data_IF_488969019543
#
_entry.id   IF_488969019543
#
_cell.length_a   1.000
_cell.length_b   1.000
_cell.length_c   1.000
_cell.angle_alpha   90.00
_cell.angle_beta   90.00
_cell.angle_gamma   90.00
#
_symmetry.space_group_name_H-M   'P 1'
#
loop_
_entity.id
_entity.type
_entity.pdbx_description
1 polymer ?
#
# COMPACT_ATOMS: atom_id res chain seq x y z
N UNK A 1 16.92 -19.10 -5.82
CA UNK A 1 16.11 -19.93 -4.84
C UNK A 1 14.77 -19.49 -4.57
N UNK A 2 13.52 -20.16 -5.34
CA UNK A 2 12.73 -19.67 -5.07
C UNK A 2 12.10 -20.45 -3.82
N UNK A 3 12.30 -19.73 -2.78
CA UNK A 3 11.75 -19.81 -1.18
C UNK A 3 10.24 -19.56 -1.52
N UNK A 4 9.54 -21.43 -1.33
CA UNK A 4 8.43 -21.29 -1.14
C UNK A 4 8.07 -20.89 0.45
N UNK A 5 7.52 -19.50 0.33
CA UNK A 5 7.32 -18.56 1.34
C UNK A 5 6.03 -19.83 2.09
N UNK A 6 6.30 -20.33 2.95
CA UNK A 6 5.85 -21.34 3.43
C UNK A 6 4.00 -20.72 3.63
N UNK A 7 3.23 -21.14 3.04
CA UNK A 7 2.31 -20.27 2.78
C UNK A 7 1.70 -19.48 3.68
N UNK A 8 1.54 -19.74 5.13
CA UNK A 8 1.57 -18.39 5.90
C UNK A 8 -0.03 -18.13 6.96
N UNK A 9 -0.92 -18.69 5.77
CA UNK A 9 -2.05 -18.05 5.41
C UNK A 9 -2.67 -19.59 6.05
N UNK A 10 -2.43 -21.07 5.85
CA UNK A 10 -3.35 -21.65 6.61
C UNK A 10 -3.15 -21.66 7.98
N UNK A 11 -2.05 -21.04 8.79
CA UNK A 11 -2.18 -20.80 10.23
C UNK A 11 -3.11 -19.58 10.57
N UNK A 12 -3.52 -18.29 9.80
CA UNK A 12 -4.16 -17.50 9.98
C UNK A 12 -5.62 -17.36 9.45
N UNK A 13 -6.27 -18.11 8.28
CA UNK A 13 -7.26 -18.44 8.05
C UNK A 13 -7.87 -19.90 8.22
N UNK A 14 -8.90 -20.20 9.61
CA UNK A 14 -9.52 -21.37 9.73
C UNK A 14 -9.75 -21.71 8.43
N UNK A 15 -10.00 -23.48 8.13
CA UNK A 15 -10.92 -24.05 7.06
C UNK A 15 -11.83 -23.31 6.68
N UNK A 16 -12.61 -23.19 7.86
CA UNK A 16 -14.36 -22.71 7.45
C UNK A 16 -14.39 -21.20 6.46
N UNK A 17 -12.91 -20.45 6.84
CA UNK A 17 -12.84 -19.18 6.31
C UNK A 17 -12.22 -19.18 5.15
N UNK A 18 -11.47 -20.16 4.78
CA UNK A 18 -10.67 -20.59 3.14
C UNK A 18 -12.16 -20.89 2.38
N UNK A 19 -13.11 -21.79 3.34
CA UNK A 19 -14.31 -22.00 2.67
C UNK A 19 -15.26 -20.34 1.83
N UNK A 20 -15.12 -20.03 2.98
CA UNK A 20 -16.24 -18.73 3.02
C UNK A 20 -15.25 -17.88 1.76
N UNK A 21 -14.08 -17.71 1.37
CA UNK A 21 -13.19 -17.01 0.36
C UNK A 21 -13.72 -18.12 -0.38
N UNK A 22 -13.64 -19.28 -0.72
CA UNK A 22 -13.88 -19.53 -1.93
C UNK A 22 -15.07 -19.64 -2.32
N UNK A 23 -16.55 -19.43 -1.53
CA UNK A 23 -18.05 -19.07 -2.13
C UNK A 23 -17.87 -17.78 -2.46
N UNK A 24 -17.10 -16.88 -1.73
CA UNK A 24 -17.05 -15.05 -2.28
C UNK A 24 -16.39 -15.11 -3.76
N UNK A 25 -15.52 -16.14 -3.63
CA UNK A 25 -14.35 -15.98 -5.05
C UNK A 25 -15.76 -16.59 -6.58
N UNK A 26 -16.43 -17.62 -6.22
CA UNK A 26 -17.22 -18.20 -7.18
C UNK A 26 -18.24 -17.30 -7.31
N UNK A 27 -18.87 -16.50 -6.62
CA UNK A 27 -20.08 -15.08 -6.74
C UNK A 27 -19.28 -13.59 -7.62
N UNK A 28 -17.86 -13.50 -7.27
CA UNK A 28 -17.39 -12.36 -8.14
C UNK A 28 -16.57 -12.07 -9.26
N UNK A 29 -16.42 -13.99 -9.64
CA UNK A 29 -15.23 -13.99 -10.53
C UNK A 29 -15.45 -13.27 -11.92
N UNK A 30 -16.62 -13.44 -12.26
CA UNK A 30 -17.55 -12.72 -13.33
C UNK A 30 -17.45 -11.58 -13.42
N UNK A 31 -17.68 -10.98 -12.05
CA UNK A 31 -17.44 -9.42 -12.31
C UNK A 31 -16.48 -8.95 -12.51
N UNK A 32 -15.54 -9.75 -11.86
CA UNK A 32 -14.17 -9.15 -11.69
C UNK A 32 -13.69 -8.50 -12.74
N UNK A 33 -13.35 -9.17 -13.69
CA UNK A 33 -13.42 -8.05 -15.60
C UNK A 33 -13.75 -6.82 -16.00
N UNK A 34 -15.17 -6.87 -15.37
CA UNK A 34 -15.51 -5.52 -15.53
C UNK A 34 -15.25 -4.61 -14.63
N UNK A 35 -15.17 -4.80 -13.28
CA UNK A 35 -14.50 -3.57 -12.71
C UNK A 35 -12.49 -3.37 -12.74
N UNK A 36 -12.08 -4.45 -13.70
CA UNK A 36 -10.22 -3.80 -14.23
C UNK A 36 -10.86 -2.94 -15.09
N UNK A 37 -12.01 -3.42 -15.92
CA UNK A 37 -12.27 -2.24 -17.33
C UNK A 37 -12.67 -0.95 -16.91
N UNK A 38 -13.05 -0.68 -15.45
CA UNK A 38 -13.94 0.60 -15.15
C UNK A 38 -12.30 1.35 -14.07
N UNK A 39 -11.05 0.28 -13.90
CA UNK A 39 -10.05 1.26 -13.15
C UNK A 39 -9.35 2.52 -13.82
N UNK A 40 -9.52 3.18 -13.08
CA UNK A 40 -9.09 4.59 -13.22
C UNK A 40 -7.23 4.81 -12.66
N UNK A 41 -6.62 4.99 -14.14
CA UNK A 41 -5.40 5.53 -13.22
C UNK A 41 -5.69 6.94 -12.76
N UNK A 42 -4.82 7.85 -12.24
CA UNK A 42 -4.19 9.27 -12.26
C UNK A 42 -4.50 9.99 -13.25
N UNK A 43 -5.53 11.07 -13.21
CA UNK A 43 -6.08 11.73 -14.13
C UNK A 43 -4.78 12.41 -14.88
N UNK A 44 -4.54 12.55 -16.53
CA UNK A 44 -3.50 12.89 -17.35
C UNK A 44 -2.35 11.63 -17.06
N UNK A 45 -2.44 10.90 -16.41
CA UNK A 45 -1.69 9.66 -16.43
C UNK A 45 -2.00 8.58 -17.19
N UNK A 46 -1.32 7.91 -18.15
CA UNK A 46 -1.88 6.77 -18.68
C UNK A 46 -1.69 5.45 -18.12
N UNK A 47 -1.57 4.52 -18.46
CA UNK A 47 -1.73 2.58 -17.74
C UNK A 47 0.23 2.69 -17.57
N UNK A 48 0.82 2.58 -18.95
CA UNK A 48 2.05 2.21 -19.44
C UNK A 48 3.40 3.22 -18.23
N UNK A 49 2.94 4.64 -18.19
CA UNK A 49 3.40 5.41 -17.21
C UNK A 49 3.12 5.54 -15.62
N UNK A 50 2.03 5.17 -15.48
CA UNK A 50 1.70 4.58 -13.94
C UNK A 50 2.10 2.99 -13.63
N UNK A 51 2.51 1.87 -14.75
CA UNK A 51 3.18 0.83 -14.22
C UNK A 51 4.61 1.04 -14.10
N UNK A 52 5.64 2.04 -15.20
CA UNK A 52 6.63 1.92 -15.10
C UNK A 52 7.03 3.03 -13.87
N UNK A 53 6.06 3.95 -13.36
CA UNK A 53 6.35 4.46 -12.00
C UNK A 53 6.42 3.44 -10.88
N UNK A 54 5.72 2.86 -10.98
CA UNK A 54 5.65 2.04 -9.85
C UNK A 54 6.83 0.81 -10.00
N UNK A 55 7.33 0.63 -11.42
CA UNK A 55 8.03 -0.55 -11.42
C UNK A 55 9.72 0.24 -10.62
N UNK A 56 9.94 1.16 -11.28
CA UNK A 56 10.70 2.20 -10.86
C UNK A 56 10.89 2.25 -9.23
N UNK A 57 10.06 2.43 -8.69
CA UNK A 57 9.74 2.69 -6.79
C UNK A 57 10.69 1.30 -6.30
N UNK A 58 9.47 0.01 -7.50
CA UNK A 58 10.11 -1.64 -6.24
C UNK A 58 11.83 -1.48 -6.60
N UNK A 59 12.49 -1.23 -7.88
CA UNK A 59 13.90 -1.47 -8.08
C UNK A 59 14.11 -0.05 -7.44
N UNK A 60 14.50 0.98 -6.66
CA UNK A 60 14.61 1.32 -5.95
C UNK A 60 14.87 1.04 -4.21
N UNK A 61 13.51 0.57 -4.09
CA UNK A 61 13.44 -0.41 -2.80
C UNK A 61 14.38 -1.11 -2.34
N UNK A 62 14.38 -2.02 -3.97
CA UNK A 62 15.28 -3.46 -4.13
C UNK A 62 16.59 -3.13 -3.80
N UNK A 63 17.12 -1.72 -4.22
CA UNK A 63 18.26 -1.23 -4.22
C UNK A 63 18.84 -0.71 -2.57
N UNK A 64 17.63 -0.32 -1.95
CA UNK A 64 17.83 0.44 -0.92
C UNK A 64 18.17 -0.95 -0.08
N UNK A 65 17.59 -1.38 0.15
CA UNK A 65 17.35 -3.24 0.92
C UNK A 65 18.75 -3.67 0.69
N UNK A 66 19.18 -3.82 -0.97
CA UNK A 66 20.24 -4.68 -0.86
C UNK A 66 21.52 -4.03 -0.32
N UNK A 67 21.73 -2.66 -0.33
CA UNK A 67 23.10 -1.85 -0.25
C UNK A 67 22.78 -1.29 1.56
N UNK A 68 21.71 -1.73 2.09
CA UNK A 68 21.80 -0.72 3.35
C UNK A 68 20.61 -1.81 4.40
N UNK A 69 19.84 -2.50 4.19
CA UNK A 69 18.61 -3.13 4.57
C UNK A 69 17.55 -2.53 5.21
N UNK A 70 17.71 -1.07 4.55
CA UNK A 70 16.82 -0.14 4.88
C UNK A 70 16.31 0.73 3.98
N UNK A 71 15.30 1.59 3.80
CA UNK A 71 15.15 2.59 2.73
C UNK A 71 15.59 4.19 3.11
N UNK A 72 16.26 4.00 2.24
CA UNK A 72 16.89 5.82 2.31
C UNK A 72 15.57 6.53 2.36
N UNK A 73 15.53 8.14 2.93
CA UNK A 73 14.59 8.86 3.09
C UNK A 73 14.40 9.63 1.43
N UNK A 74 14.79 9.65 0.40
CA UNK A 74 15.18 9.46 -0.47
C UNK A 74 13.50 8.86 -1.39
N UNK A 75 14.08 7.53 -1.03
CA UNK A 75 13.21 6.45 -1.67
C UNK A 75 11.96 6.53 -0.48
N UNK A 76 11.54 6.15 0.20
CA UNK A 76 10.86 6.33 1.45
C UNK A 76 9.37 7.82 0.95
N UNK A 77 10.08 8.80 0.52
CA UNK A 77 9.50 10.05 0.38
C UNK A 77 8.96 9.99 -0.94
N UNK A 78 9.81 9.19 -1.77
CA UNK A 78 8.78 9.06 -3.29
C UNK A 78 7.86 8.03 -3.24
N UNK A 79 8.31 6.80 -2.80
CA UNK A 79 6.68 5.88 -2.31
C UNK A 79 5.55 7.05 -1.53
N UNK A 80 5.83 7.62 -0.42
CA UNK A 80 5.07 8.78 -0.23
C UNK A 80 4.19 10.11 -0.96
N UNK A 81 4.94 10.15 -1.68
CA UNK A 81 4.68 10.86 -2.33
C UNK A 81 3.71 10.46 -3.98
N UNK A 82 4.10 9.28 -4.71
CA UNK A 82 3.40 8.78 -4.90
C UNK A 82 1.96 8.54 -4.52
N UNK A 83 2.12 8.02 -3.28
CA UNK A 83 0.64 7.37 -2.83
C UNK A 83 -0.20 8.43 -2.02
N UNK A 84 0.48 9.52 -1.96
CA UNK A 84 -0.43 10.56 -1.11
C UNK A 84 -0.28 12.01 -1.72
N UNK A 85 0.80 12.21 -2.45
CA UNK A 85 1.00 13.51 -2.87
C UNK A 85 2.05 14.44 -2.11
N UNK A 86 2.80 13.67 -1.27
CA UNK A 86 3.72 14.45 0.04
C UNK A 86 4.62 13.51 0.48
N UNK A 87 5.63 14.45 0.81
CA UNK A 87 7.13 13.68 1.12
C UNK A 87 6.42 13.73 2.86
N UNK A 88 7.44 12.85 3.39
CA UNK A 88 6.90 12.73 4.96
C UNK A 88 8.41 13.68 5.60
N UNK A 89 7.80 14.36 6.85
CA UNK A 89 8.39 15.09 7.43
C UNK A 89 9.41 14.61 8.50
N UNK A 90 9.90 13.49 8.33
CA UNK A 90 10.29 12.66 8.97
C UNK A 90 11.90 12.09 8.63
N UNK A 91 12.15 12.01 9.78
CA UNK A 91 14.14 11.83 9.90
C UNK A 91 14.55 10.80 9.32
N UNK A 92 15.87 10.95 8.55
CA UNK A 92 16.49 9.76 8.04
C UNK A 92 16.95 8.32 9.08
N UNK A 93 17.33 8.81 10.04
CA UNK A 93 17.65 7.70 11.02
C UNK A 93 15.96 7.06 11.70
N UNK A 94 15.07 7.77 12.02
CA UNK A 94 13.75 6.81 12.03
C UNK A 94 13.19 6.36 11.01
N UNK A 95 13.18 6.82 10.08
CA UNK A 95 13.22 5.71 8.44
C UNK A 95 13.97 4.64 8.62
N UNK A 96 15.49 4.69 8.81
CA UNK A 96 15.93 3.77 8.59
C UNK A 96 15.77 2.63 9.62
N UNK A 97 15.50 3.12 11.04
CA UNK A 97 14.91 1.88 11.96
C UNK A 97 14.25 1.43 11.65
N UNK A 98 13.10 1.90 11.52
CA UNK A 98 11.70 1.44 11.22
C UNK A 98 11.41 0.94 9.94
N UNK A 99 12.20 1.05 9.21
CA UNK A 99 11.94 0.51 7.69
C UNK A 99 13.33 -1.04 7.69
N UNK A 100 14.02 -0.93 8.58
CA UNK A 100 14.89 -2.22 8.99
C UNK A 100 14.18 -2.78 9.49
N UNK A 101 13.70 -2.85 10.60
CA UNK A 101 12.67 -3.81 11.17
C UNK A 101 11.68 -4.81 10.41
N UNK A 102 11.15 -3.39 10.07
CA UNK A 102 9.81 -4.14 8.88
C UNK A 102 10.16 -4.93 7.89
N UNK A 103 11.36 -4.79 7.17
CA UNK A 103 11.80 -5.36 6.34
C UNK A 103 12.44 -6.85 7.07
N UNK A 104 13.39 -6.87 8.23
CA UNK A 104 13.67 -8.24 8.90
C UNK A 104 12.12 -9.05 9.36
N UNK A 105 11.04 -8.50 9.34
CA UNK A 105 9.65 -9.18 10.01
C UNK A 105 8.96 -9.77 8.46
N UNK A 106 9.60 -8.71 7.45
CA UNK A 106 8.52 -9.11 6.23
C UNK A 106 9.55 -10.62 5.51
N UNK A 107 10.94 -9.90 5.87
CA UNK A 107 12.05 -11.92 5.33
C UNK A 107 11.87 -12.89 6.08
N UNK A 108 10.86 -12.78 7.51
CA UNK A 108 10.82 -14.07 8.11
C UNK A 108 9.61 -14.28 7.95
N UNK A 109 8.39 -13.72 7.00
CA UNK A 109 6.51 -14.20 7.11
C UNK A 109 6.20 -13.20 7.78
N UNK A 110 6.45 -12.61 8.54
CA UNK A 110 6.09 -12.22 10.16
C UNK A 110 5.33 -10.50 9.71
N UNK A 111 4.10 -10.75 8.78
CA UNK A 111 3.34 -9.50 8.00
C UNK A 111 2.68 -8.60 8.51
N UNK A 112 1.75 -8.85 9.53
CA UNK A 112 1.82 -8.54 10.86
C UNK A 112 2.44 -7.19 11.14
N UNK A 113 3.97 -7.80 12.05
CA UNK A 113 4.62 -7.57 12.90
C UNK A 113 5.18 -6.17 11.53
N UNK A 114 5.39 -7.01 10.23
CA UNK A 114 6.15 -5.79 9.25
C UNK A 114 5.11 -4.31 9.16
N UNK A 115 4.20 -4.47 9.39
CA UNK A 115 3.24 -3.37 9.09
C UNK A 115 2.92 -2.83 10.51
N UNK A 116 3.57 -2.98 11.66
CA UNK A 116 2.99 -2.41 12.92
C UNK A 116 4.61 -1.89 12.74
N UNK A 117 5.58 -2.14 12.69
CA UNK A 117 6.87 -1.57 12.86
C UNK A 117 7.10 -0.24 11.78
N UNK A 118 6.43 0.12 10.77
CA UNK A 118 6.12 1.25 9.94
C UNK A 118 4.80 1.90 10.46
N UNK A 119 4.00 1.26 11.13
CA UNK A 119 3.22 2.48 11.75
C UNK A 119 3.28 2.83 12.95
N UNK A 120 4.24 2.32 13.76
CA UNK A 120 5.14 3.09 15.00
C UNK A 120 5.82 4.31 14.43
N UNK A 121 5.92 4.98 13.16
CA UNK A 121 6.20 5.89 12.61
C UNK A 121 5.67 7.07 12.72
N UNK A 122 5.47 8.25 13.12
CA UNK A 122 4.38 9.52 13.32
C UNK A 122 4.06 9.86 11.90
N UNK A 123 2.78 9.50 12.36
CA UNK A 123 2.29 9.85 10.46
C UNK A 123 1.72 8.75 9.50
N UNK A 124 2.38 7.66 9.60
CA UNK A 124 2.52 6.62 9.00
C UNK A 124 1.03 5.72 9.47
N UNK A 125 -0.21 5.94 9.27
CA UNK A 125 -1.15 4.91 9.19
C UNK A 125 -1.19 3.72 8.40
N UNK A 126 -1.59 2.49 8.75
CA UNK A 126 -1.53 1.43 8.22
C UNK A 126 -1.84 1.17 6.16
N UNK A 127 -2.47 2.09 5.82
CA UNK A 127 -2.56 2.63 4.53
C UNK A 127 -1.04 3.10 4.13
N UNK A 128 -0.57 3.99 4.72
CA UNK A 128 1.25 4.13 3.96
C UNK A 128 1.86 3.03 4.12
N UNK A 129 2.05 2.25 5.17
CA UNK A 129 2.62 1.06 5.92
C UNK A 129 2.45 0.17 4.72
N UNK A 130 1.34 -0.49 4.81
CA UNK A 130 1.18 -1.53 3.56
C UNK A 130 1.81 -1.04 1.91
N UNK A 131 1.44 0.06 1.74
CA UNK A 131 1.71 0.50 0.57
C UNK A 131 3.62 0.18 0.34
N UNK A 132 4.25 1.15 1.15
CA UNK A 132 6.12 0.95 1.29
C UNK A 132 6.23 -0.58 1.18
N UNK A 133 5.31 -1.52 1.78
CA UNK A 133 5.50 -2.96 1.86
C UNK A 133 5.04 -3.40 1.09
N UNK A 134 3.74 -3.02 0.09
CA UNK A 134 3.48 -3.50 -0.96
C UNK A 134 4.64 -3.47 -2.19
N UNK A 135 4.92 -1.90 -2.41
CA UNK A 135 5.82 -1.66 -3.53
C UNK A 135 7.27 -2.80 -3.38
N UNK A 136 7.20 -3.30 -2.10
CA UNK A 136 8.48 -3.86 -1.90
C UNK A 136 8.67 -5.34 -3.00
N UNK A 137 7.38 -6.08 -3.06
CA UNK A 137 7.14 -6.92 -3.78
C UNK A 137 5.81 -7.12 -4.63
N UNK A 138 5.73 -6.45 -5.13
CA UNK A 138 4.40 -6.28 -6.00
C UNK A 138 3.88 -7.40 -6.94
N UNK A 139 4.10 -8.93 -6.81
CA UNK A 139 3.72 -9.75 -7.20
C UNK A 139 2.87 -10.34 -6.02
N UNK A 140 3.53 -10.31 -4.62
CA UNK A 140 3.20 -11.16 -3.21
C UNK A 140 2.42 -10.32 -2.23
N UNK A 141 2.32 -8.62 -2.88
CA UNK A 141 2.02 -8.10 -1.79
C UNK A 141 0.96 -7.02 -2.37
N UNK A 142 -0.32 -6.65 -1.74
CA UNK A 142 -0.95 -5.71 -1.96
C UNK A 142 -0.99 -4.66 -1.29
N UNK A 143 -1.85 -3.17 -1.66
CA UNK A 143 -2.01 -1.96 -1.18
C UNK A 143 -3.15 -2.47 -0.35
N UNK A 144 -3.26 -2.32 0.82
CA UNK A 144 -4.38 -2.53 2.14
C UNK A 144 -4.76 -0.93 2.63
N UNK A 145 -5.45 -0.38 2.48
CA UNK A 145 -6.35 0.81 2.45
C UNK A 145 -7.96 1.04 2.32
N UNK A 146 -8.69 1.91 3.08
CA UNK A 146 -9.95 2.11 3.37
C UNK A 146 -10.90 1.23 2.10
N UNK A 147 -10.59 1.56 0.86
CA UNK A 147 -11.29 1.20 -0.37
C UNK A 147 -10.89 -0.21 -0.96
N UNK A 148 -9.40 -0.51 -0.56
CA UNK A 148 -9.16 -1.84 -0.82
C UNK A 148 -10.11 -2.97 -0.34
N UNK A 149 -10.05 -2.77 0.92
CA UNK A 149 -10.66 -3.50 2.11
C UNK A 149 -12.22 -3.26 1.90
N UNK A 150 -12.89 -1.93 1.38
CA UNK A 150 -14.07 -2.21 1.55
C UNK A 150 -14.79 -2.70 0.30
N UNK A 151 -13.92 -2.91 -0.64
CA UNK A 151 -14.32 -3.82 -2.06
C UNK A 151 -14.43 -5.73 -1.52
N UNK A 152 -13.74 -6.03 -0.66
CA UNK A 152 -14.16 -7.07 0.30
C UNK A 152 -14.96 -6.88 1.53
N UNK A 153 -16.21 -5.82 1.55
CA UNK A 153 -16.99 -5.49 2.65
C UNK A 153 -18.06 -6.91 2.80
N UNK A 154 -18.29 -7.54 1.45
CA UNK A 154 -19.05 -8.98 1.83
C UNK A 154 -18.24 -9.87 2.09
N UNK A 155 -17.20 -10.72 2.14
CA UNK A 155 -16.60 -11.41 2.38
C UNK A 155 -16.41 -11.64 4.07
N UNK A 156 -18.05 -12.61 4.82
CA UNK A 156 -17.85 -11.67 6.23
C UNK A 156 -17.81 -13.59 6.46
N UNK A 157 -17.38 -14.69 7.40
CA UNK A 157 -17.75 -15.31 8.52
C UNK A 157 -18.95 -15.95 8.82
N UNK A 158 -19.08 -17.11 9.78
CA UNK A 158 -20.17 -17.80 9.68
C UNK A 158 -21.26 -16.78 10.92
N UNK A 159 -20.04 -16.01 11.34
CA UNK A 159 -20.90 -15.18 12.70
C UNK A 159 -21.14 -14.03 12.00
N UNK A 160 -21.00 -13.52 10.99
CA UNK A 160 -21.51 -12.16 9.97
C UNK A 160 -20.46 -11.32 10.27
N UNK A 161 -19.09 -11.50 10.68
CA UNK A 161 -17.95 -10.52 11.12
C UNK A 161 -17.43 -10.72 9.78
N UNK A 162 -16.80 -9.50 9.39
CA UNK A 162 -15.56 -9.39 8.17
C UNK A 162 -14.56 -9.94 8.47
N UNK A 163 -14.24 -10.84 7.66
CA UNK A 163 -12.79 -11.43 7.50
C UNK A 163 -11.63 -10.42 7.36
N UNK A 164 -12.02 -9.33 6.52
CA UNK A 164 -10.90 -8.11 6.56
C UNK A 164 -11.82 -7.25 7.40
N UNK A 165 -10.89 -6.60 8.39
CA UNK A 165 -11.41 -5.68 8.45
C UNK A 165 -11.32 -4.50 7.64
N UNK A 166 -11.86 -2.50 7.73
CA UNK A 166 -12.11 -1.88 7.43
C UNK A 166 -10.82 -0.97 7.84
N UNK A 167 -9.73 -0.24 7.76
CA UNK A 167 -9.25 0.68 7.86
C UNK A 167 -9.84 2.16 8.12
N UNK A 168 -9.87 3.03 8.53
CA UNK A 168 -10.15 4.11 8.71
C UNK A 168 -9.92 5.12 7.60
N UNK A 169 -10.58 5.52 6.54
CA UNK A 169 -10.10 6.24 5.69
C UNK A 169 -11.11 7.64 5.80
N UNK A 170 -10.55 8.69 4.52
CA UNK A 170 -10.98 9.84 4.17
C UNK A 170 -12.60 9.95 4.18
N UNK A 171 -13.13 8.90 3.29
CA UNK A 171 -14.69 8.88 3.15
C UNK A 171 -15.14 7.58 3.37
N UNK A 172 -14.21 6.29 3.65
CA UNK A 172 -15.09 5.29 4.14
C UNK A 172 -14.70 5.12 5.55
N UNK A 173 -16.08 5.01 6.27
CA UNK A 173 -15.92 4.87 8.07
C UNK A 173 -15.34 3.65 7.94
N UNK A 174 -14.04 3.48 8.56
CA UNK A 174 -13.82 2.24 8.94
C UNK A 174 -14.09 1.38 10.24
N UNK A 175 -13.97 0.09 10.80
CA UNK A 175 -14.26 -0.24 11.54
C UNK A 175 -13.43 0.02 12.81
N UNK A 176 -13.90 0.29 14.19
CA UNK A 176 -13.43 0.91 15.46
C UNK A 176 -12.91 -0.48 16.38
N UNK A 177 -11.91 -0.14 16.64
CA UNK A 177 -11.43 -1.18 18.05
C UNK A 177 -10.82 -3.02 17.15
N UNK A 178 -10.40 -2.17 15.95
CA UNK A 178 -9.60 -3.57 15.48
C UNK A 178 -8.48 -3.64 15.22
N UNK A 179 -7.49 -4.55 15.35
CA UNK A 179 -5.84 -4.40 15.08
C UNK A 179 -6.12 -5.14 12.89
N UNK A 180 -5.65 -3.46 12.87
CA UNK A 180 -5.33 -3.16 11.44
C UNK A 180 -4.02 -4.19 10.86
N UNK A 181 -2.90 -4.03 11.65
CA UNK A 181 -2.09 -4.99 11.55
C UNK A 181 -1.63 -6.36 11.02
N UNK A 182 -3.02 -6.48 12.23
CA UNK A 182 -3.88 -8.24 11.48
C UNK A 182 -4.40 -8.50 10.35
N UNK A 183 -5.72 -7.12 10.52
CA UNK A 183 -5.97 -7.05 9.36
C UNK A 183 -5.40 -6.81 7.56
N UNK A 184 -4.11 -6.64 7.68
CA UNK A 184 -3.38 -6.85 6.42
C UNK A 184 -2.69 -7.92 6.66
N UNK A 185 -2.42 -8.63 7.27
CA UNK A 185 -2.11 -10.14 6.99
C UNK A 185 -2.99 -11.28 6.30
N UNK A 186 -4.46 -10.85 7.21
CA UNK A 186 -5.33 -11.27 6.38
C UNK A 186 -5.96 -10.92 5.18
N UNK A 187 -5.73 -9.61 5.04
CA UNK A 187 -6.46 -9.26 3.78
C UNK A 187 -4.95 -9.83 2.43
N UNK A 188 -3.80 -9.43 3.01
CA UNK A 188 -2.43 -10.78 2.05
C UNK A 188 -3.05 -11.89 1.50
N UNK A 189 -3.32 -12.81 3.21
CA UNK A 189 -3.93 -14.11 2.75
C UNK A 189 -4.78 -14.41 1.99
N UNK A 190 -6.27 -13.63 1.92
CA UNK A 190 -7.53 -13.55 1.19
C UNK A 190 -7.20 -13.21 -0.16
N UNK A 191 -6.07 -12.69 -0.65
CA UNK A 191 -5.76 -12.05 -2.13
C UNK A 191 -4.41 -13.48 -2.30
N UNK A 192 -3.96 -13.92 -1.57
CA UNK A 192 -3.75 -15.12 -2.34
C UNK A 192 -4.19 -16.75 -2.63
N UNK A 193 -4.92 -16.81 -1.36
CA UNK A 193 -5.94 -17.78 -1.94
C UNK A 193 -7.08 -17.46 -3.30
N UNK A 194 -7.38 -16.06 -3.22
CA UNK A 194 -8.10 -15.98 -4.93
C UNK A 194 -7.47 -15.77 -5.79
N UNK A 195 -5.94 -15.53 -5.71
CA UNK A 195 -4.97 -15.66 -6.76
C UNK A 195 -5.03 -17.26 -7.57
N UNK A 196 -4.46 -18.41 -6.52
CA UNK A 196 -4.56 -19.22 -6.38
C UNK A 196 -5.32 -19.95 -7.00
N UNK A 197 -6.69 -20.04 -6.62
CA UNK A 197 -7.65 -20.04 -7.48
C UNK A 197 -8.51 -19.72 -8.99
N UNK A 198 -7.85 -18.94 -8.99
CA UNK A 198 -7.85 -18.32 -10.60
C UNK A 198 -6.73 -19.12 -10.85
N UNK A 199 -5.60 -19.60 -10.70
CA UNK A 199 -4.61 -20.31 -11.87
C UNK A 199 -4.97 -21.50 -11.85
N UNK A 200 -5.80 -22.34 -10.72
CA UNK A 200 -5.97 -23.62 -10.44
C UNK A 200 -7.43 -23.59 -11.43
N UNK A 201 -8.43 -22.91 -11.60
CA UNK A 201 -9.96 -22.94 -11.87
C UNK A 201 -9.56 -22.97 -13.16
N UNK A 202 -8.47 -22.87 -14.07
CA UNK A 202 -8.47 -23.21 -15.48
C UNK A 202 -8.91 -22.24 -16.13
N UNK A 203 -8.58 -21.30 -16.42
CA UNK A 203 -8.67 -20.00 -17.06
C UNK A 203 -7.79 -20.86 -18.29
N UNK A 204 -7.57 -21.87 -18.89
CA UNK A 204 -6.35 -22.42 -19.39
C UNK A 204 -5.54 -21.46 -20.70
N UNK A 205 -6.30 -20.46 -20.93
CA UNK A 205 -5.97 -19.70 -22.45
C UNK A 205 -5.04 -18.00 -21.39
N UNK A 206 -5.11 -18.25 -20.18
CA UNK A 206 -4.10 -17.33 -19.62
C UNK A 206 -3.17 -18.21 -19.29
N UNK A 207 -2.91 -19.11 -19.32
CA UNK A 207 -0.86 -19.29 -19.87
C UNK A 207 -0.19 -19.10 -20.77
N UNK A 208 -1.31 -18.13 -21.57
CA UNK A 208 -0.03 -17.11 -22.42
C UNK A 208 0.71 -16.25 -21.18
N UNK A 209 2.14 -16.38 -21.10
CA UNK A 209 2.36 -15.47 -20.08
C UNK A 209 2.54 -14.11 -21.17
N UNK A 210 1.36 -13.01 -21.09
CA UNK A 210 1.69 -11.92 -21.44
C UNK A 210 2.91 -11.46 -21.29
N UNK A 211 4.36 -11.63 -22.18
CA UNK A 211 5.50 -11.00 -22.14
C UNK A 211 5.55 -9.82 -21.25
N UNK A 212 6.17 -9.92 -20.15
CA UNK A 212 7.47 -10.18 -19.74
C UNK A 212 7.98 -8.41 -20.77
N UNK A 213 7.12 -7.50 -20.33
CA UNK A 213 7.79 -6.31 -20.31
C UNK A 213 8.42 -5.80 -18.89
N UNK A 214 9.30 -7.62 -18.63
CA UNK A 214 10.08 -7.26 -16.98
C UNK A 214 11.49 -8.22 -17.63
N UNK A 215 12.00 -6.74 -18.27
CA UNK A 215 13.72 -7.40 -18.55
C UNK A 215 14.60 -7.80 -17.33
N UNK A 216 14.66 -8.94 -18.26
CA UNK A 216 15.75 -9.85 -17.19
C UNK A 216 16.41 -9.14 -16.75
N UNK A 217 16.68 -8.99 -15.38
CA UNK A 217 18.04 -9.09 -14.47
C UNK A 217 17.89 -10.16 -13.44
N UNK A 218 18.07 -11.41 -13.70
CA UNK A 218 17.99 -12.43 -12.45
C UNK A 218 19.08 -12.34 -12.27
N UNK A 219 20.20 -11.28 -11.68
CA UNK A 219 21.39 -11.77 -11.33
C UNK A 219 21.52 -13.31 -10.41
N UNK A 220 22.32 -14.30 -10.37
CA UNK A 220 21.92 -15.54 -9.59
C UNK A 220 22.31 -15.12 -8.23
N UNK A 221 21.75 -15.23 -7.08
CA UNK A 221 22.41 -15.22 -5.81
C UNK A 221 23.04 -16.25 -5.46
N UNK A 222 24.29 -16.30 -5.15
CA UNK A 222 25.21 -17.03 -4.64
C UNK A 222 25.62 -16.19 -3.37
N UNK A 223 26.04 -16.54 -1.88
CA UNK A 223 26.50 -16.09 -1.19
C UNK A 223 27.05 -17.60 -0.44
N UNK A 224 27.76 -18.32 0.05
CA UNK A 224 28.46 -18.66 0.69
C UNK A 224 28.56 -17.53 2.15
N UNK A 225 28.23 -18.26 3.08
CA UNK A 225 28.48 -17.44 4.38
C UNK A 225 28.41 -18.94 5.47
N UNK A 226 29.70 -19.27 5.74
CA UNK A 226 30.21 -20.03 7.55
C UNK A 226 29.77 -18.47 8.30
N UNK A 227 29.34 -19.14 9.69
CA UNK A 227 28.65 -19.01 10.90
C UNK A 227 30.06 -18.81 11.59
N UNK A 228 30.18 -18.04 12.47
CA UNK A 228 30.78 -17.78 13.60
C UNK A 228 30.01 -17.58 14.65
N UNK A 229 30.07 -18.85 15.83
CA UNK A 229 29.66 -18.94 17.30
C UNK A 229 30.09 -17.75 18.29
N UNK A 230 29.32 -17.02 19.15
CA UNK A 230 29.62 -16.50 20.51
C UNK A 230 28.49 -15.97 20.43
N UNK A 231 27.94 -15.26 21.76
CA UNK A 231 28.11 -15.83 23.43
C UNK A 231 27.13 -14.93 24.07
N UNK A 232 26.47 -15.26 25.22
CA UNK A 232 25.55 -14.93 26.51
C UNK A 232 26.15 -13.69 26.80
N UNK A 233 25.23 -12.99 27.51
CA UNK A 233 25.30 -11.89 28.01
C UNK A 233 23.61 -11.33 28.63
N UNK A 234 23.55 -11.12 29.69
CA UNK A 234 22.45 -11.41 30.86
C UNK A 234 22.31 -9.50 31.13
N UNK A 235 21.22 -9.15 31.42
CA UNK A 235 20.28 -8.12 32.24
C UNK A 235 20.64 -6.95 32.57
N UNK A 236 20.09 -5.75 33.78
CA UNK A 236 18.36 -5.35 33.61
C UNK A 236 18.01 -4.18 33.70
N UNK A 237 16.69 -3.93 33.76
CA UNK A 237 16.58 -2.74 34.25
C UNK A 237 15.79 -1.05 34.07
N UNK A 238 14.54 -1.51 34.31
CA UNK A 238 13.71 0.46 34.53
C UNK A 238 13.13 0.75 33.41
N UNK A 239 11.43 1.06 34.02
CA UNK A 239 10.83 1.24 34.73
C UNK A 239 10.03 2.68 34.57
N UNK A 240 8.59 2.81 34.41
CA UNK A 240 7.67 4.10 34.49
C UNK A 240 6.94 4.10 33.14
N UNK A 241 5.50 5.09 32.89
CA UNK A 241 4.74 4.97 34.03
C UNK A 241 3.64 6.00 32.90
N UNK A 242 2.63 6.19 32.41
CA UNK A 242 1.56 6.83 32.30
C UNK A 242 1.44 8.48 31.90
N UNK A 243 1.52 8.70 31.18
CA UNK A 243 0.13 10.63 30.89
C UNK A 243 -0.50 10.56 30.44
N UNK A 244 -1.45 10.98 30.01
CA UNK A 244 -2.71 11.23 29.11
C UNK A 244 -2.62 12.71 28.44
N UNK A 245 -3.31 12.97 27.33
CA UNK A 245 -3.26 14.14 27.13
C UNK A 245 -4.48 14.38 25.70
N UNK A 246 -6.06 14.99 26.49
CA UNK A 246 -6.92 14.76 25.68
C UNK A 246 -7.13 16.35 24.37
N UNK A 247 -7.56 16.15 23.54
CA UNK A 247 -8.60 17.07 22.49
C UNK A 247 -7.58 18.46 22.27
N UNK A 248 -7.71 19.15 21.15
CA UNK A 248 -8.94 19.60 20.25
C UNK A 248 -8.67 19.59 18.98
N UNK A 249 -9.35 19.48 17.30
CA UNK A 249 -10.57 20.07 17.91
C UNK A 249 -10.75 21.41 17.04
N UNK A 250 -10.88 21.36 15.71
CA UNK A 250 -11.24 21.94 14.84
C UNK A 250 -11.11 21.86 13.07
N UNK A 251 -12.37 21.54 12.85
CA UNK A 251 -13.23 21.84 11.19
C UNK A 251 -12.17 21.58 10.15
N UNK A 252 -12.68 20.78 8.77
CA UNK A 252 -12.90 21.43 7.19
C UNK A 252 -13.73 20.63 6.84
N UNK A 253 -14.66 20.51 6.05
CA UNK A 253 -15.21 20.19 4.82
C UNK A 253 -15.31 20.65 3.55
N UNK A 254 -15.17 19.99 2.71
CA UNK A 254 -15.87 20.01 1.59
C UNK A 254 -14.79 19.22 0.28
N UNK A 255 -15.94 18.44 -0.49
CA UNK A 255 -15.82 17.74 -1.64
C UNK A 255 -15.67 16.30 -1.86
N UNK A 256 -16.72 15.21 -0.93
CA UNK A 256 -17.28 14.49 -1.65
C UNK A 256 -18.49 14.75 -2.66
N UNK A 257 -17.56 14.66 -4.08
CA UNK A 257 -19.11 13.91 -5.12
C UNK A 257 -18.16 13.59 -6.11
N UNK A 258 -18.71 12.19 -6.72
CA UNK A 258 -18.11 11.77 -8.08
C UNK A 258 -18.49 10.07 -7.45
N UNK A 259 -19.15 9.46 -6.30
CA UNK A 259 -19.59 8.11 -6.06
C UNK A 259 -21.28 8.25 -6.32
N UNK A 260 -22.15 8.54 -6.84
CA UNK A 260 -23.50 7.92 -6.51
C UNK A 260 -24.45 8.07 -7.92
N UNK A 261 -24.65 6.80 -8.00
CA UNK A 261 -25.81 7.22 -9.07
C UNK A 261 -27.15 8.23 -8.94
N UNK A 262 -27.42 8.53 -9.81
CA UNK A 262 -28.65 9.42 -9.71
C UNK A 262 -29.49 8.80 -10.55
N UNK A 263 -30.75 8.52 -10.25
CA UNK A 263 -32.13 7.89 -11.18
C UNK A 263 -32.92 9.61 -11.58
N UNK A 264 -32.75 9.88 -12.79
CA UNK A 264 -33.65 11.21 -13.07
C UNK A 264 -35.15 10.85 -13.15
N UNK A 265 -35.90 11.74 -12.51
CA UNK A 265 -37.08 12.34 -12.82
C UNK A 265 -37.55 13.88 -12.55
N UNK A 266 -37.88 14.57 -13.13
CA UNK A 266 -38.12 15.81 -13.21
C UNK A 266 -39.07 16.59 -12.43
N UNK A 267 -39.10 17.89 -11.34
CA UNK A 267 -40.06 18.38 -11.90
C UNK A 267 -39.87 20.28 -11.23
N UNK A 268 -40.19 21.21 -12.08
CA UNK A 268 -40.70 22.57 -11.19
C UNK A 268 -39.44 23.37 -10.45
N UNK A 269 -39.23 24.74 -11.51
CA UNK A 269 -39.06 25.76 -11.31
C UNK A 269 -39.41 26.33 -10.02
N UNK A 270 -38.37 26.69 -9.05
CA UNK A 270 -38.76 28.51 -8.60
C UNK A 270 -37.16 29.20 -8.57
N UNK A 271 -37.00 29.75 -8.74
CA UNK A 271 -36.21 31.06 -8.53
C UNK A 271 -36.27 31.76 -7.58
N UNK A 272 -34.90 31.73 -7.17
CA UNK A 272 -34.77 33.13 -6.01
C UNK A 272 -33.11 33.63 -5.80
N UNK A 273 -32.74 34.51 -6.08
CA UNK A 273 -31.59 35.37 -6.19
C UNK A 273 -30.43 34.99 -4.79
N UNK A 274 -29.06 34.86 -4.83
CA UNK A 274 -28.83 35.81 -4.17
C UNK A 274 -26.99 35.82 -4.77
N UNK A 275 -26.76 36.91 -4.07
CA UNK A 275 -25.34 37.76 -4.64
C UNK A 275 -24.07 36.36 -4.75
N UNK A 276 -22.87 37.32 -4.85
CA UNK A 276 -21.58 36.65 -5.31
C UNK A 276 -20.86 36.56 -4.34
N UNK A 277 -19.68 35.72 -4.72
CA UNK A 277 -18.20 35.97 -4.16
C UNK A 277 -17.47 35.06 -5.00
N UNK A 278 -17.09 35.92 -5.82
CA UNK A 278 -15.74 35.58 -6.77
C UNK A 278 -14.10 35.68 -5.96
N UNK A 279 -14.28 33.75 -5.97
CA UNK A 279 -12.44 33.38 -5.66
C UNK A 279 -11.74 32.84 -6.61
N UNK A 280 -10.92 33.49 -7.08
CA UNK A 280 -9.57 33.15 -7.95
C UNK A 280 -9.62 31.80 -7.80
N UNK A 281 -9.55 30.94 -8.72
CA UNK A 281 -8.70 30.02 -9.25
C UNK A 281 -6.92 29.34 -8.92
N UNK A 282 -6.55 28.97 -7.99
CA UNK A 282 -5.16 28.93 -7.86
C UNK A 282 -5.30 27.61 -8.89
N UNK A 283 -4.79 27.54 -9.77
CA UNK A 283 -4.76 26.46 -11.15
C UNK A 283 -3.22 25.79 -10.28
N UNK A 284 -3.24 24.39 -10.19
CA UNK A 284 -2.64 23.41 -9.54
C UNK A 284 -1.36 23.10 -10.59
N UNK A 285 -1.06 23.89 -11.31
CA UNK A 285 0.54 23.59 -12.40
C UNK A 285 1.66 22.47 -11.73
N UNK A 286 1.14 21.35 -12.42
CA UNK A 286 2.53 20.25 -12.32
C UNK A 286 4.01 20.97 -12.48
N UNK A 287 4.98 21.19 -12.66
CA UNK A 287 6.04 21.30 -13.07
C UNK A 287 6.41 20.07 -14.02
N UNK A 288 6.90 20.35 -15.25
CA UNK A 288 6.97 19.63 -16.26
C UNK A 288 8.60 19.17 -15.68
N UNK A 289 9.22 17.88 -15.97
CA UNK A 289 10.40 17.05 -15.65
C UNK A 289 11.13 17.74 -16.43
N UNK A 290 12.15 17.88 -16.26
CA UNK A 290 13.60 18.07 -17.07
C UNK A 290 14.07 19.42 -17.84
N UNK A 291 14.76 20.32 -16.67
CA UNK A 291 16.08 20.88 -17.45
C UNK A 291 17.60 20.18 -16.61
N UNK A 292 18.48 19.60 -17.30
CA UNK A 292 19.99 19.46 -16.53
C UNK A 292 20.92 21.07 -17.29
N UNK A 293 21.24 21.50 -16.21
CA UNK A 293 22.04 22.36 -16.59
C UNK A 293 23.34 22.11 -16.50
N UNK A 294 24.37 22.61 -17.63
CA UNK A 294 25.57 22.18 -17.88
C UNK A 294 25.99 23.19 -17.49
N UNK A 295 27.10 23.21 -16.22
CA UNK A 295 27.98 24.41 -15.98
C UNK A 295 28.90 24.49 -16.99
N UNK A 296 29.12 25.51 -17.51
CA UNK A 296 29.78 26.10 -18.49
C UNK A 296 31.20 26.85 -17.89
N UNK A 297 32.17 26.13 -17.46
CA UNK A 297 33.14 27.55 -17.20
C UNK A 297 33.52 28.36 -18.22
N UNK A 298 33.73 29.82 -17.25
CA UNK A 298 34.77 30.76 -18.39
C UNK A 298 35.11 31.65 -17.10
N UNK A 299 36.43 31.53 -17.03
CA UNK A 299 36.52 32.96 -16.32
C UNK A 299 38.10 33.57 -15.56
N UNK A 300 38.63 33.90 -17.10
CA UNK A 300 39.86 34.65 -17.35
C UNK A 300 39.97 35.72 -16.43
N UNK A 301 41.01 36.46 -15.38
CA UNK A 301 41.21 37.76 -15.20
C UNK A 301 41.45 38.78 -15.80
N UNK A 302 41.25 40.11 -15.61
CA UNK A 302 42.17 41.36 -15.67
C UNK A 302 43.58 41.17 -15.13
#
# INVERSE_FOLDING_TARGET
MSRTIDDGCGSVLSASEQDHVRSYWKSIKNILLDWRTRYQWPQGIDRETSVKNRNDLENAIHQDLEELSYLRKTTFDAVMKWGFGRSSNLSETDIARSTRSAFEHLRSGRLAEAARALCELRGVGISRASKILALSDQRELAIYDSRAAHGLRKLVDQSEERLVPIPPGRVIRGDTGKDFNQGFQRYICVLRLLREWKIRGGDSRARRPEGLLLGANRATFRRDTAAPRASAGRAPCGGRSWQTGRLTGEQFQTASKMLTPQHHAPTRRRSLSNKGTERRRTDCHYPPAGAVAATRRLGSAP
#
